data_IF_454451058594
#
_entry.id   IF_454451058594
#
_cell.length_a   1.000
_cell.length_b   1.000
_cell.length_c   1.000
_cell.angle_alpha   90.00
_cell.angle_beta   90.00
_cell.angle_gamma   90.00
#
_symmetry.space_group_name_H-M   'P 1'
#
loop_
_entity.id
_entity.type
_entity.pdbx_description
1 polymer ?
#
# COMPACT_ATOMS: atom_id res chain seq x y z
N UNK A 1 9.20 2.77 21.49
CA UNK A 1 9.84 2.18 20.82
C UNK A 1 9.62 2.93 18.90
N UNK A 2 10.68 3.06 18.36
CA UNK A 2 10.36 3.20 16.64
C UNK A 2 9.68 2.41 16.16
N UNK A 3 9.06 2.45 15.48
CA UNK A 3 7.94 1.75 14.53
C UNK A 3 9.11 1.60 13.08
N UNK A 4 9.21 0.74 12.64
CA UNK A 4 9.92 0.32 11.44
C UNK A 4 9.41 -0.06 10.43
N UNK A 5 8.79 0.52 9.15
CA UNK A 5 7.82 -0.43 8.08
C UNK A 5 9.06 -1.76 7.52
N UNK A 6 8.14 -2.03 7.14
CA UNK A 6 8.37 -3.02 6.54
C UNK A 6 7.36 -3.76 5.19
N UNK A 7 7.88 -4.33 4.28
CA UNK A 7 7.14 -4.43 2.96
C UNK A 7 6.04 -5.90 3.37
N UNK A 8 5.22 -5.22 3.26
CA UNK A 8 3.59 -6.22 3.43
C UNK A 8 3.03 -5.80 4.55
N UNK A 9 3.87 -4.74 5.33
CA UNK A 9 3.16 -4.18 6.36
C UNK A 9 1.62 -3.39 5.89
N UNK A 10 0.60 -3.26 7.03
CA UNK A 10 -0.97 -2.17 6.67
C UNK A 10 -0.10 -1.29 7.85
N UNK A 11 -0.51 -0.03 7.74
CA UNK A 11 -0.23 1.16 8.28
C UNK A 11 -1.51 1.97 7.67
N UNK A 12 -1.57 2.89 9.02
CA UNK A 12 -1.94 4.29 9.15
C UNK A 12 -1.22 5.22 9.29
N UNK A 13 -1.32 5.94 7.93
CA UNK A 13 -0.85 7.47 8.47
C UNK A 13 -1.54 8.67 8.71
N UNK A 14 -1.64 8.99 9.60
CA UNK A 14 -2.78 10.33 10.22
C UNK A 14 -2.53 11.46 11.09
N UNK A 15 -2.20 12.44 10.37
CA UNK A 15 -1.53 13.32 11.08
C UNK A 15 -2.76 14.63 10.06
N UNK A 16 -2.27 16.23 10.81
CA UNK A 16 -3.04 16.56 10.54
C UNK A 16 -3.47 16.90 8.81
N UNK A 17 -2.58 16.65 8.16
CA UNK A 17 -2.54 17.03 6.79
C UNK A 17 -2.61 15.66 5.74
N UNK A 18 -2.02 14.61 6.73
CA UNK A 18 -2.34 12.96 5.68
C UNK A 18 -3.73 12.30 7.02
N UNK A 19 -4.44 11.58 6.18
CA UNK A 19 -4.84 10.79 6.62
C UNK A 19 -5.60 9.62 5.60
N UNK A 20 -4.38 8.70 5.61
CA UNK A 20 -4.63 7.46 4.74
C UNK A 20 -3.55 6.36 5.28
N UNK A 21 -4.26 4.77 4.89
CA UNK A 21 -4.16 3.93 5.30
C UNK A 21 -3.54 3.06 3.99
N UNK A 22 -2.85 1.59 4.12
CA UNK A 22 -2.26 1.10 2.76
C UNK A 22 -0.90 0.11 3.73
N UNK A 23 -0.83 -0.64 2.19
CA UNK A 23 0.16 -1.91 2.17
C UNK A 23 1.43 -1.31 2.26
N UNK A 24 2.64 -1.25 3.27
CA UNK A 24 3.37 -0.80 2.27
C UNK A 24 4.49 -1.48 1.57
N UNK A 25 4.98 -0.99 0.27
CA UNK A 25 4.80 -1.51 -1.08
C UNK A 25 5.88 -2.03 -1.40
N UNK A 26 7.12 -0.86 -0.97
CA UNK A 26 8.49 -0.65 -1.37
C UNK A 26 9.32 -0.11 0.10
N UNK A 27 10.29 -0.54 0.27
CA UNK A 27 11.41 0.07 1.33
C UNK A 27 12.94 -0.07 0.72
N UNK A 28 13.35 0.95 1.32
CA UNK A 28 14.97 1.54 1.36
C UNK A 28 15.34 2.05 2.72
N UNK A 29 16.52 2.43 2.92
CA UNK A 29 17.09 3.15 3.58
C UNK A 29 16.52 4.62 3.87
N UNK A 30 16.03 5.26 2.82
CA UNK A 30 15.72 6.42 2.28
C UNK A 30 14.28 6.84 2.23
N UNK A 31 13.53 6.00 2.24
CA UNK A 31 11.75 6.16 2.07
C UNK A 31 11.24 4.94 1.68
N UNK A 32 10.38 4.70 2.16
CA UNK A 32 9.07 4.00 1.68
C UNK A 32 7.90 4.56 1.12
N UNK A 33 7.56 3.35 0.29
CA UNK A 33 6.06 3.72 -0.34
C UNK A 33 5.05 2.81 -0.17
N UNK A 34 3.97 3.82 0.43
CA UNK A 34 2.41 3.21 1.07
C UNK A 34 1.52 3.00 -0.05
N UNK A 35 1.02 1.73 -0.41
CA UNK A 35 -0.21 1.64 -1.65
C UNK A 35 -1.43 1.97 -0.66
N UNK A 36 -1.75 3.29 -1.09
CA UNK A 36 -3.31 3.58 -0.49
C UNK A 36 -4.74 3.13 -1.55
N UNK A 37 -4.32 2.35 -2.51
CA UNK A 37 -5.55 1.90 -3.26
C UNK A 37 -4.77 1.59 -4.58
N UNK A 38 -6.28 0.90 -5.04
CA UNK A 38 -5.79 0.46 -6.39
C UNK A 38 -7.29 0.63 -7.23
N UNK A 39 -6.98 0.64 -8.67
CA UNK A 39 -8.12 0.81 -9.31
C UNK A 39 -8.18 -0.08 -10.21
N UNK A 40 -9.48 -0.60 -11.26
CA UNK A 40 -9.01 -1.09 -12.19
C UNK A 40 -8.75 0.01 -13.70
N UNK A 41 -7.68 -0.54 -14.26
CA UNK A 41 -7.53 0.26 -15.40
C UNK A 41 -8.21 -0.14 -16.67
N UNK A 42 -8.66 0.98 -17.55
CA UNK A 42 -9.32 0.68 -18.51
C UNK A 42 -8.72 -0.33 -20.07
N UNK A 43 -9.75 -1.11 -20.23
CA UNK A 43 -8.89 -1.58 -21.55
C UNK A 43 -7.43 -2.41 -21.61
N UNK A 44 -7.67 -3.44 -20.69
CA UNK A 44 -6.48 -4.17 -20.86
C UNK A 44 -6.78 -5.67 -20.60
N UNK A 45 -7.81 -5.66 -21.30
CA UNK A 45 -8.11 -7.35 -21.58
C UNK A 45 -6.86 -7.81 -22.23
N UNK A 46 -5.87 -7.09 -22.51
CA UNK A 46 -4.55 -7.57 -23.52
C UNK A 46 -3.65 -8.69 -22.70
N UNK A 47 -3.47 -8.08 -21.23
CA UNK A 47 -2.97 -8.61 -20.18
C UNK A 47 -3.21 -9.51 -19.46
N UNK A 48 -2.19 -11.05 -19.05
CA UNK A 48 -2.85 -11.83 -18.12
C UNK A 48 -2.24 -11.52 -16.81
N UNK A 49 -1.43 -10.86 -16.39
CA UNK A 49 -0.85 -10.12 -15.42
C UNK A 49 -2.00 -9.44 -14.75
N UNK A 50 -2.52 -9.91 -13.52
CA UNK A 50 -3.30 -9.92 -12.55
C UNK A 50 -3.31 -7.89 -12.27
N UNK A 51 -2.10 -7.86 -11.70
CA UNK A 51 -1.77 -6.52 -10.98
C UNK A 51 -1.33 -5.46 -12.34
N UNK A 52 -1.36 -5.99 -13.44
CA UNK A 52 -1.20 -4.90 -14.28
C UNK A 52 -2.56 -4.51 -15.05
N UNK A 53 -3.75 -4.66 -14.48
CA UNK A 53 -5.12 -4.67 -14.68
C UNK A 53 -5.71 -3.67 -13.75
N UNK A 54 -4.42 -2.85 -13.03
CA UNK A 54 -5.14 -1.81 -11.59
C UNK A 54 -4.05 -0.89 -11.96
N UNK A 55 -4.57 0.34 -11.91
CA UNK A 55 -3.32 1.62 -11.18
C UNK A 55 -3.35 1.44 -9.70
N UNK A 56 -2.04 1.74 -9.53
CA UNK A 56 -1.74 1.72 -7.91
C UNK A 56 -1.30 2.80 -7.66
N UNK A 57 -2.04 3.64 -6.26
CA UNK A 57 -1.31 4.57 -5.59
C UNK A 57 -0.65 4.62 -4.75
N UNK A 58 0.61 5.14 -4.58
CA UNK A 58 1.60 5.24 -4.26
C UNK A 58 1.90 6.28 -3.13
N UNK A 59 1.93 6.02 -1.90
CA UNK A 59 2.25 7.83 -1.53
C UNK A 59 3.99 7.31 -1.07
N UNK A 60 5.18 8.65 -0.90
CA UNK A 60 6.28 8.33 -0.39
C UNK A 60 6.22 8.45 1.25
N UNK A 61 7.02 8.15 1.95
CA UNK A 61 6.52 8.44 3.37
C UNK A 61 8.48 8.01 3.58
N UNK A 62 9.12 9.26 4.32
CA UNK A 62 10.48 9.42 4.94
C UNK A 62 10.54 9.02 6.36
N UNK A 63 11.71 8.58 6.56
CA UNK A 63 11.75 8.51 7.58
C UNK A 63 12.09 9.32 9.30
N UNK A 64 12.32 10.48 8.88
CA UNK A 64 11.46 11.11 9.78
C UNK A 64 10.23 11.50 9.96
N UNK A 65 9.17 10.53 9.18
CA UNK A 65 7.84 10.50 9.50
C UNK A 65 7.33 8.94 9.63
N UNK A 66 7.86 8.07 10.05
CA UNK A 66 7.71 6.68 9.88
C UNK A 66 7.46 6.79 11.79
N UNK A 67 7.52 7.54 12.84
CA UNK A 67 6.90 7.78 13.83
C UNK A 67 5.64 7.98 13.58
N UNK A 68 5.08 8.59 12.98
CA UNK A 68 3.57 9.11 12.29
C UNK A 68 2.92 7.68 12.07
N UNK A 69 3.59 6.36 11.51
CA UNK A 69 2.78 5.63 11.07
C UNK A 69 1.97 4.38 12.52
N UNK A 70 0.90 4.31 12.43
CA UNK A 70 0.56 3.68 13.12
C UNK A 70 0.46 1.89 12.11
N UNK A 71 1.00 0.72 12.94
CA UNK A 71 0.92 -0.76 12.46
C UNK A 71 -0.42 -1.45 12.38
N UNK A 72 -0.54 -1.77 11.69
CA UNK A 72 -2.12 -2.68 12.21
C UNK A 72 -1.42 -4.27 11.95
N UNK A 73 -1.27 -4.49 10.59
CA UNK A 73 -0.84 -6.02 10.73
C UNK A 73 -0.17 -6.25 9.41
N UNK A 74 0.32 -7.34 9.38
CA UNK A 74 1.37 -7.87 8.16
C UNK A 74 0.87 -8.94 7.53
N UNK A 75 0.91 -8.94 5.76
CA UNK A 75 -0.08 -9.79 5.17
C UNK A 75 1.59 -11.00 4.70
N UNK A 76 0.97 -12.39 4.32
CA UNK A 76 2.55 -13.18 4.20
C UNK A 76 3.46 -12.51 2.82
N UNK A 77 2.47 -12.23 2.08
CA UNK A 77 3.53 -11.39 0.56
C UNK A 77 2.35 -10.59 -0.35
N UNK A 78 2.49 -9.95 -0.89
CA UNK A 78 1.29 -9.49 -2.21
C UNK A 78 0.67 -10.21 -3.05
N UNK A 79 1.58 -11.10 -3.15
CA UNK A 79 1.41 -12.10 -4.68
C UNK A 79 0.59 -13.38 -4.14
N UNK A 80 0.01 -13.31 -2.57
CA UNK A 80 -0.24 -14.46 -2.37
C UNK A 80 -1.88 -14.01 -1.96
N UNK A 81 -2.19 -12.82 -2.21
CA UNK A 81 -3.53 -12.28 -2.13
C UNK A 81 -4.74 -12.61 -2.46
N UNK A 82 -5.97 -13.12 -2.09
CA UNK A 82 -6.88 -13.90 -2.41
C UNK A 82 -7.53 -12.55 -3.67
N UNK A 83 -8.56 -13.19 -4.37
CA UNK A 83 -9.32 -11.79 -4.72
C UNK A 83 -10.25 -11.28 -4.00
N UNK A 84 -10.73 -11.58 -2.72
CA UNK A 84 -11.48 -10.96 -1.80
C UNK A 84 -10.71 -10.04 -1.36
N UNK A 85 -9.50 -10.03 -0.55
CA UNK A 85 -8.37 -9.12 -0.47
C UNK A 85 -8.31 -7.98 -1.26
N UNK A 86 -8.08 -8.33 -2.80
CA UNK A 86 -7.84 -7.56 -3.36
C UNK A 86 -9.46 -6.58 -3.98
N UNK A 87 -10.01 -6.83 -3.57
CA UNK A 87 -12.19 -6.20 -3.76
C UNK A 87 -11.78 -5.24 -2.00
N UNK A 88 -11.58 -5.67 -1.20
CA UNK A 88 -11.41 -5.02 -0.06
C UNK A 88 -10.43 -3.75 -0.26
N UNK A 89 -9.21 -3.79 -0.78
CA UNK A 89 -8.22 -2.68 -0.75
C UNK A 89 -8.36 -2.00 -2.39
N UNK A 90 -9.48 -2.49 -3.16
CA UNK A 90 -10.02 -1.40 -4.20
C UNK A 90 -10.79 -0.49 -3.83
N UNK A 91 -10.15 0.56 -4.06
CA UNK A 91 -10.64 1.88 -3.64
C UNK A 91 -11.33 2.87 -4.92
N UNK A 92 -12.79 3.42 -4.97
CA UNK A 92 -13.59 3.96 -6.16
C UNK A 92 -12.39 5.16 -6.04
N UNK A 93 -12.63 6.39 -6.87
CA UNK A 93 -11.50 7.16 -7.18
C UNK A 93 -12.33 8.54 -8.18
#
# INVERSE_FOLDING_TARGET
MKYKPQVDDYVRWKTDHVNVEGWVYFYDDQYITIETGIKPKPNCEYTKIERHKYIHTLLLCYPTQWNQLEYVHTRKNRYAETVEDMEVFIREF
#
